data_IF_422314745513
#
_entry.id   IF_422314745513
#
_cell.length_a   1.000
_cell.length_b   1.000
_cell.length_c   1.000
_cell.angle_alpha   90.00
_cell.angle_beta   90.00
_cell.angle_gamma   90.00
#
_symmetry.space_group_name_H-M   'P 1'
#
loop_
_entity.id
_entity.type
_entity.pdbx_description
1 polymer ?
#
# COMPACT_ATOMS: atom_id res chain seq x y z
N UNK A 1 14.49 49.02 14.57
CA UNK A 1 13.70 47.89 13.83
C UNK A 1 12.09 47.99 13.57
N UNK A 2 11.46 47.74 12.45
CA UNK A 2 10.05 48.07 12.29
C UNK A 2 9.87 46.45 12.74
N UNK A 3 9.25 46.46 13.98
CA UNK A 3 8.52 44.93 14.54
C UNK A 3 7.66 43.88 13.14
N UNK A 4 7.25 45.01 11.84
CA UNK A 4 6.69 44.01 10.81
C UNK A 4 7.56 42.90 10.07
N UNK A 5 8.97 43.54 10.07
CA UNK A 5 9.82 42.02 9.82
C UNK A 5 10.03 40.83 10.58
N UNK A 6 9.69 41.49 11.75
CA UNK A 6 10.24 40.11 12.46
C UNK A 6 9.09 39.67 12.16
N UNK A 7 7.56 40.01 12.27
CA UNK A 7 6.34 39.40 12.05
C UNK A 7 6.51 38.67 10.60
N UNK A 8 6.56 39.19 9.71
CA UNK A 8 7.09 38.47 8.50
C UNK A 8 8.14 37.03 8.36
N UNK A 9 9.52 37.78 8.94
CA UNK A 9 10.82 36.33 8.85
C UNK A 9 9.93 35.27 9.78
N UNK A 10 9.08 35.85 10.98
CA UNK A 10 8.81 34.70 11.80
C UNK A 10 7.36 33.76 10.82
N UNK A 11 7.00 34.32 10.01
CA UNK A 11 5.96 33.59 9.81
C UNK A 11 6.21 32.62 8.50
N UNK A 12 7.42 33.16 7.60
CA UNK A 12 8.01 32.63 6.49
C UNK A 12 8.87 31.34 7.38
N UNK A 13 9.49 31.17 8.32
CA UNK A 13 9.66 30.48 9.09
C UNK A 13 8.87 29.12 9.51
N UNK A 14 7.80 30.07 9.87
CA UNK A 14 7.03 28.62 10.58
C UNK A 14 6.38 28.12 9.36
N UNK A 15 5.93 28.70 8.50
CA UNK A 15 5.59 28.54 6.71
C UNK A 15 6.85 26.96 6.18
N UNK A 16 7.83 27.49 6.30
CA UNK A 16 8.84 26.89 5.80
C UNK A 16 9.07 25.82 6.44
N UNK A 17 8.72 25.75 7.79
CA UNK A 17 9.14 24.29 8.76
C UNK A 17 7.73 23.74 8.61
N UNK A 18 6.54 24.13 8.51
CA UNK A 18 4.99 23.54 8.48
C UNK A 18 5.25 22.64 6.93
N UNK A 19 5.18 23.16 5.94
CA UNK A 19 5.58 22.37 5.03
C UNK A 19 6.55 21.50 4.52
N UNK A 20 8.01 21.73 5.17
CA UNK A 20 8.75 20.83 5.24
C UNK A 20 8.52 19.51 6.08
N UNK A 21 7.38 19.35 7.02
CA UNK A 21 6.98 18.56 7.58
C UNK A 21 5.88 17.51 7.27
N UNK A 22 5.00 18.19 6.49
CA UNK A 22 3.58 17.77 5.57
C UNK A 22 4.26 16.56 4.96
N UNK A 23 5.49 16.21 4.14
CA UNK A 23 5.60 15.51 3.02
C UNK A 23 6.26 13.98 3.59
N UNK A 24 6.57 14.22 4.95
CA UNK A 24 7.42 13.40 5.38
C UNK A 24 6.29 11.64 4.77
N UNK A 25 5.41 11.53 4.89
CA UNK A 25 4.57 10.24 5.11
C UNK A 25 3.31 10.56 3.79
N UNK A 26 3.36 11.09 3.11
CA UNK A 26 2.47 10.99 2.05
C UNK A 26 2.60 9.87 1.17
N UNK A 27 1.43 8.68 1.28
CA UNK A 27 1.42 7.91 0.29
C UNK A 27 0.19 7.75 -0.33
N UNK A 28 0.29 7.76 -1.44
CA UNK A 28 -1.03 7.20 -2.83
C UNK A 28 -2.03 6.38 -2.09
N UNK A 29 -3.10 6.44 -1.72
CA UNK A 29 -4.08 6.18 -1.29
C UNK A 29 -4.34 5.00 -2.50
N UNK A 30 -5.00 3.63 -1.48
CA UNK A 30 -5.14 3.07 -0.50
C UNK A 30 -3.27 2.72 0.13
N UNK A 31 -2.56 3.12 -0.30
CA UNK A 31 -1.00 2.56 0.44
C UNK A 31 -0.84 3.32 1.83
N UNK A 32 -0.22 2.46 2.62
CA UNK A 32 -0.40 2.86 3.75
C UNK A 32 1.14 2.80 4.29
N UNK A 33 1.49 4.18 4.96
CA UNK A 33 3.27 4.64 5.22
C UNK A 33 3.37 3.29 6.39
N UNK A 34 4.48 3.16 6.47
CA UNK A 34 5.40 2.07 7.46
C UNK A 34 6.33 1.58 7.63
N UNK A 35 6.70 2.14 8.81
CA UNK A 35 8.39 2.01 9.07
C UNK A 35 8.94 0.69 8.96
N UNK A 36 8.07 -0.03 9.39
CA UNK A 36 8.48 -2.04 9.41
C UNK A 36 7.91 -2.14 8.08
N UNK A 37 8.24 -2.31 6.37
CA UNK A 37 7.50 -2.82 5.19
C UNK A 37 7.12 -4.33 5.76
N UNK A 38 6.35 -5.02 5.02
CA UNK A 38 5.59 -6.53 4.83
C UNK A 38 6.03 -6.83 3.55
N UNK A 39 5.64 -7.92 3.17
CA UNK A 39 5.16 -8.25 1.72
C UNK A 39 4.12 -8.06 1.29
N UNK A 40 3.96 -7.53 0.33
CA UNK A 40 2.83 -7.23 -0.83
C UNK A 40 2.17 -8.38 -1.15
N UNK A 41 1.32 -8.57 -1.33
CA UNK A 41 0.66 -9.48 -2.69
C UNK A 41 0.03 -8.81 -3.96
N UNK A 42 0.39 -9.10 -4.63
CA UNK A 42 -0.24 -9.45 -6.33
C UNK A 42 -1.80 -9.63 -6.38
N UNK A 43 -2.39 -9.06 -7.13
CA UNK A 43 -4.01 -9.90 -7.75
C UNK A 43 -3.07 -11.19 -8.48
N UNK A 44 -3.99 -12.17 -7.63
CA UNK A 44 -3.77 -14.01 -8.46
C UNK A 44 -3.12 -14.75 -7.42
N UNK A 45 -2.35 -13.83 -6.35
CA UNK A 45 -1.30 -14.99 -5.56
C UNK A 45 -2.08 -15.24 -4.82
N UNK A 46 -1.81 -16.02 -4.02
CA UNK A 46 -2.69 -16.99 -2.52
C UNK A 46 -2.24 -16.13 -1.59
N UNK A 47 -2.94 -16.26 -0.70
CA UNK A 47 -3.09 -15.47 0.64
C UNK A 47 -2.28 -16.14 1.36
N UNK A 48 -1.63 -17.03 1.34
CA UNK A 48 -1.08 -17.97 2.28
C UNK A 48 0.65 -17.69 1.16
N UNK A 49 1.27 -16.90 0.37
CA UNK A 49 2.26 -16.58 0.01
C UNK A 49 3.22 -16.44 0.99
N UNK A 50 4.45 -17.31 1.04
CA UNK A 50 5.71 -17.42 1.99
C UNK A 50 6.02 -16.22 2.08
N UNK A 51 6.05 -15.42 3.36
CA UNK A 51 6.81 -13.90 3.50
C UNK A 51 8.05 -14.06 4.79
N UNK A 52 9.15 -13.47 4.59
CA UNK A 52 10.15 -13.81 5.27
C UNK A 52 9.66 -12.67 6.60
N UNK A 53 9.80 -12.84 7.75
CA UNK A 53 9.78 -12.08 9.00
C UNK A 53 10.96 -10.51 9.02
N UNK A 54 11.21 -10.60 8.00
CA UNK A 54 12.12 -8.64 8.14
C UNK A 54 11.14 -7.74 7.88
N UNK A 55 12.18 -6.97 8.44
CA UNK A 55 11.21 -5.31 7.91
C UNK A 55 11.99 -4.85 6.74
N UNK A 56 11.43 -4.96 5.78
CA UNK A 56 11.87 -3.91 4.79
C UNK A 56 11.86 -2.27 4.92
N UNK A 57 12.86 -1.63 4.46
CA UNK A 57 12.83 -0.15 4.51
C UNK A 57 11.55 0.65 4.89
N UNK A 58 11.83 1.80 5.85
CA UNK A 58 10.41 2.67 5.71
C UNK A 58 9.87 3.29 4.73
N UNK A 59 8.42 2.92 4.07
CA UNK A 59 8.09 3.41 2.99
C UNK A 59 6.10 3.50 2.78
N UNK A 60 5.78 3.81 1.49
CA UNK A 60 4.71 3.07 1.37
C UNK A 60 4.32 1.54 0.83
N UNK A 61 3.47 1.25 1.92
CA UNK A 61 3.30 -0.15 1.20
C UNK A 61 1.86 -0.77 0.90
N UNK A 62 1.83 -1.75 -0.16
CA UNK A 62 0.17 -2.12 -0.30
C UNK A 62 -0.03 -3.32 0.84
N UNK A 63 -0.06 -3.35 2.11
CA UNK A 63 -0.46 -4.54 2.64
C UNK A 63 -1.80 -5.24 2.49
N UNK A 64 -1.07 -6.65 2.13
CA UNK A 64 -2.53 -7.55 2.35
C UNK A 64 -3.02 -7.74 3.77
N UNK A 65 -2.63 -7.29 4.49
CA UNK A 65 -3.48 -7.70 5.86
C UNK A 65 -4.56 -6.69 5.96
N UNK A 66 -4.67 -5.31 5.16
CA UNK A 66 -5.88 -4.60 5.17
C UNK A 66 -6.78 -5.02 3.32
N UNK A 67 -6.52 -6.14 3.54
CA UNK A 67 -7.26 -6.88 2.05
C UNK A 67 -6.70 -6.08 1.10
N UNK A 68 -5.36 -5.14 0.86
CA UNK A 68 -5.32 -4.71 -0.59
C UNK A 68 -4.39 -5.55 -1.42
N UNK A 69 -3.94 -5.07 -2.67
CA UNK A 69 -3.37 -5.91 -3.87
C UNK A 69 -2.40 -5.41 -5.04
N UNK A 70 -1.38 -5.50 -4.99
CA UNK A 70 -1.07 -4.84 -6.30
C UNK A 70 -1.56 -5.46 -7.31
N UNK A 71 -2.05 -4.56 -8.67
CA UNK A 71 -2.35 -5.02 -9.71
C UNK A 71 -1.03 -5.30 -10.41
N UNK A 72 -1.51 -5.55 -12.23
CA UNK A 72 -0.34 -5.36 -13.01
C UNK A 72 0.21 -4.40 -13.51
N UNK A 73 -0.30 -3.04 -12.87
CA UNK A 73 0.37 -1.90 -13.05
C UNK A 73 1.23 -1.41 -11.98
N UNK A 74 1.21 -1.70 -10.60
CA UNK A 74 1.68 -1.25 -9.95
C UNK A 74 0.67 -0.97 -9.00
N UNK A 75 -0.74 -0.61 -9.36
CA UNK A 75 -1.22 0.17 -8.37
C UNK A 75 -1.61 -0.62 -7.07
N UNK A 76 -1.74 0.14 -5.69
CA UNK A 76 -2.53 -0.67 -4.95
C UNK A 76 -3.92 -0.58 -4.77
N UNK A 77 -4.44 -1.88 -5.07
CA UNK A 77 -6.01 -1.56 -5.20
C UNK A 77 -6.74 -2.48 -4.33
N UNK A 78 -8.48 -2.67 -3.58
CA UNK A 78 -8.39 -3.52 -2.92
C UNK A 78 -8.66 -5.25 -3.71
N UNK A 79 -8.62 -5.96 -2.60
CA UNK A 79 -8.34 -7.61 -3.07
C UNK A 79 -9.84 -7.75 -3.77
N UNK A 80 -11.01 -7.20 -4.08
CA UNK A 80 -12.07 -7.37 -4.81
C UNK A 80 -12.13 -6.77 -6.41
N UNK A 81 -11.23 -6.21 -5.84
CA UNK A 81 -11.18 -5.12 -7.89
C UNK A 81 -10.02 -6.13 -8.56
N UNK A 82 -9.40 -7.12 -7.94
CA UNK A 82 -8.67 -7.60 -8.50
C UNK A 82 -9.44 -8.68 -10.24
N UNK A 83 -8.89 -8.89 -10.97
CA UNK A 83 -9.60 -9.39 -12.04
C UNK A 83 -9.95 -11.13 -11.44
N UNK A 84 -10.67 -11.39 -11.44
CA UNK A 84 -10.78 -12.87 -10.70
C UNK A 84 -10.75 -13.45 -12.18
N UNK A 85 -10.04 -15.05 -11.91
CA UNK A 85 -9.74 -15.69 -12.73
C UNK A 85 -11.23 -16.11 -13.28
N UNK A 86 -11.18 -15.87 -14.50
CA UNK A 86 -12.51 -16.59 -15.54
C UNK A 86 -12.23 -18.16 -15.16
N UNK A 87 -12.06 -18.83 -14.51
CA UNK A 87 -12.17 -20.35 -14.90
C UNK A 87 -13.14 -20.66 -16.37
N UNK A 88 -12.57 -20.01 -17.52
CA UNK A 88 -13.38 -20.40 -18.72
C UNK A 88 -12.80 -21.64 -19.04
N UNK A 89 -13.97 -22.72 -18.86
CA UNK A 89 -13.24 -24.01 -18.63
C UNK A 89 -13.22 -24.85 -17.77
N UNK A 90 -13.44 -25.02 -16.75
CA UNK A 90 -13.33 -25.75 -15.31
C UNK A 90 -14.58 -26.70 -15.31
N UNK A 91 -15.39 -26.15 -15.91
CA UNK A 91 -16.99 -26.96 -15.86
C UNK A 91 -16.55 -28.56 -16.45
N UNK A 92 -15.65 -29.13 -16.64
CA UNK A 92 -15.99 -30.76 -17.00
C UNK A 92 -14.61 -31.32 -16.48
N UNK A 93 -14.21 -31.09 -14.69
CA UNK A 93 -12.82 -31.37 -14.38
C UNK A 93 -12.91 -31.37 -12.49
N UNK A 94 -14.21 -31.53 -11.98
CA UNK A 94 -14.51 -31.64 -10.81
C UNK A 94 -15.29 -32.81 -10.62
N UNK A 95 -14.57 -34.18 -10.89
CA UNK A 95 -15.44 -34.99 -10.62
C UNK A 95 -15.17 -35.39 -8.61
N UNK A 96 -15.81 -34.99 -8.29
CA UNK A 96 -15.86 -34.70 -6.66
C UNK A 96 -16.96 -36.19 -6.43
N UNK A 97 -15.77 -37.17 -6.66
CA UNK A 97 -15.98 -38.27 -6.01
C UNK A 97 -15.07 -39.48 -6.59
N UNK A 98 -13.58 -39.59 -5.00
CA UNK A 98 -12.95 -40.38 -4.64
C UNK A 98 -11.91 -40.05 -3.86
N UNK A 99 -12.14 -40.20 -2.56
CA UNK A 99 -11.61 -40.25 -1.41
C UNK A 99 -11.99 -42.14 -0.72
N UNK A 100 -11.52 -42.38 -1.03
CA UNK A 100 -11.85 -44.01 -0.07
C UNK A 100 -12.42 -43.88 0.99
#
# INVERSE_FOLDING_TARGET
MNPFFIFITAFVVIFTYLDAHQHRHKCRRPEIWAYCGGCELKCGQSDFAPCALRCNRPGCYCSPFFGLRRDRYGKCISKYQCPRKKYLNAHNILPWNHIR
#
